data_IF_550707380162
#
_entry.id   IF_550707380162
#
_cell.length_a   1.000
_cell.length_b   1.000
_cell.length_c   1.000
_cell.angle_alpha   90.00
_cell.angle_beta   90.00
_cell.angle_gamma   90.00
#
_symmetry.space_group_name_H-M   'P 1'
#
loop_
_entity.id
_entity.type
_entity.pdbx_description
1 polymer ?
#
# COMPACT_ATOMS: atom_id res chain seq x y z
N UNK A 1 14.98 15.09 9.92
CA UNK A 1 15.71 14.47 9.31
C UNK A 1 16.57 13.18 10.15
N UNK A 2 15.96 11.98 9.61
CA UNK A 2 16.62 10.83 10.15
C UNK A 2 17.66 10.38 9.31
N UNK A 3 19.08 10.26 9.48
CA UNK A 3 19.90 10.43 8.02
C UNK A 3 19.94 9.07 7.89
N UNK A 4 19.17 8.09 8.01
CA UNK A 4 19.43 6.66 7.35
C UNK A 4 17.55 5.98 7.28
N UNK A 5 16.75 6.90 6.58
CA UNK A 5 15.34 5.86 6.17
C UNK A 5 15.32 5.78 4.78
N UNK A 6 15.06 4.42 4.23
CA UNK A 6 15.69 4.17 2.77
C UNK A 6 14.17 3.96 2.70
N UNK A 7 12.86 3.96 3.10
CA UNK A 7 11.29 3.68 3.08
C UNK A 7 10.77 5.15 3.01
N UNK A 8 10.15 5.61 2.10
CA UNK A 8 8.86 6.75 2.27
C UNK A 8 7.62 5.80 2.25
N UNK A 9 6.68 5.90 3.20
CA UNK A 9 5.33 5.48 3.16
C UNK A 9 4.06 6.40 3.42
N UNK A 10 3.53 6.35 2.48
CA UNK A 10 2.21 7.43 2.26
C UNK A 10 0.67 6.64 2.84
N UNK A 11 0.75 6.69 4.07
CA UNK A 11 -0.98 6.22 4.54
C UNK A 11 -2.08 6.98 4.17
N UNK A 12 -3.21 6.73 3.77
CA UNK A 12 -4.35 7.60 3.10
C UNK A 12 -5.14 6.98 3.92
N UNK A 13 -5.55 8.32 4.81
CA UNK A 13 -6.79 7.70 5.45
C UNK A 13 -7.76 8.56 5.40
N UNK A 14 -9.46 7.79 5.20
CA UNK A 14 -10.38 8.49 5.19
C UNK A 14 -11.69 8.18 5.73
N UNK A 15 -12.49 8.56 6.52
CA UNK A 15 -13.38 8.29 7.34
C UNK A 15 -14.73 8.16 6.70
N UNK A 16 -14.43 6.90 5.89
CA UNK A 16 -15.62 6.64 4.76
C UNK A 16 -16.48 5.54 5.08
N UNK A 17 -15.89 4.63 6.15
CA UNK A 17 -16.25 3.43 6.26
C UNK A 17 -15.90 2.86 7.54
N UNK A 18 -17.36 2.19 8.43
CA UNK A 18 -17.06 1.96 9.83
C UNK A 18 -16.09 1.35 10.34
N UNK A 19 -14.91 0.79 9.60
CA UNK A 19 -13.73 0.08 10.04
C UNK A 19 -12.29 1.01 9.63
N UNK A 20 -12.74 2.19 9.21
CA UNK A 20 -11.38 3.03 8.62
C UNK A 20 -10.75 3.52 9.92
N UNK A 21 -11.12 3.83 10.75
CA UNK A 21 -10.47 4.37 12.03
C UNK A 21 -9.81 3.03 12.95
N UNK A 22 -10.01 2.35 13.03
CA UNK A 22 -9.62 0.91 13.55
C UNK A 22 -8.09 0.08 12.44
N UNK A 23 -8.72 0.68 11.23
CA UNK A 23 -7.66 0.21 10.40
C UNK A 23 -6.56 0.53 10.80
N UNK A 24 -6.38 2.31 10.51
CA UNK A 24 -5.25 2.95 11.10
C UNK A 24 -4.63 2.77 12.68
N UNK A 25 -5.61 3.02 13.32
CA UNK A 25 -5.02 2.26 14.26
C UNK A 25 -4.17 0.77 14.59
N UNK A 26 -4.93 -0.05 13.77
CA UNK A 26 -4.02 -1.56 14.17
C UNK A 26 -2.62 -1.58 13.28
N UNK A 27 -2.75 -0.41 12.32
CA UNK A 27 -1.18 -0.11 11.70
C UNK A 27 -0.44 0.46 12.51
N UNK A 28 -0.85 1.90 12.96
CA UNK A 28 0.21 2.49 13.92
C UNK A 28 0.54 1.41 14.88
N UNK A 29 -0.62 0.78 15.65
CA UNK A 29 -0.14 0.01 16.75
C UNK A 29 0.69 -1.11 16.51
N UNK A 30 0.98 -1.52 15.47
CA UNK A 30 1.66 -2.92 14.85
C UNK A 30 2.97 -2.81 13.93
N UNK A 31 2.85 -1.43 13.31
CA UNK A 31 3.90 -1.98 12.34
C UNK A 31 4.91 -0.28 12.35
N UNK A 32 4.48 0.75 13.07
CA UNK A 32 5.07 1.75 13.31
C UNK A 32 6.22 2.19 14.53
N UNK A 33 7.34 1.80 14.35
CA UNK A 33 8.42 1.54 15.08
C UNK A 33 9.45 3.53 14.95
N UNK A 34 10.13 3.09 16.17
CA UNK A 34 11.13 4.37 16.14
C UNK A 34 11.89 3.32 15.79
N UNK A 35 12.99 3.61 14.74
CA UNK A 35 14.17 3.44 13.92
C UNK A 35 14.06 1.95 12.94
N UNK A 36 12.53 1.79 12.60
CA UNK A 36 12.55 1.05 11.42
C UNK A 36 13.08 1.57 10.21
N UNK A 37 13.69 2.59 9.68
CA UNK A 37 13.97 3.11 8.47
C UNK A 37 13.16 3.27 7.62
N UNK A 38 11.80 3.81 8.21
CA UNK A 38 10.85 4.38 7.32
C UNK A 38 10.42 5.57 8.05
N UNK A 39 10.32 6.40 6.59
CA UNK A 39 9.38 7.78 7.20
C UNK A 39 8.04 7.26 6.61
N UNK A 40 7.23 7.89 7.61
CA UNK A 40 5.65 7.27 7.76
C UNK A 40 4.74 8.90 7.55
N UNK A 41 4.35 8.88 6.39
CA UNK A 41 3.05 10.34 6.18
C UNK A 41 1.86 9.71 6.04
N UNK A 42 1.25 9.92 7.47
CA UNK A 42 -0.25 9.62 7.29
C UNK A 42 -1.22 10.75 7.09
N UNK A 43 -1.52 10.81 5.71
CA UNK A 43 -2.86 12.14 5.43
C UNK A 43 -3.99 11.32 5.47
N UNK A 44 -4.58 12.81 6.51
CA UNK A 44 -6.32 12.72 7.09
C UNK A 44 -7.00 13.12 5.88
N UNK A 45 -7.53 12.44 5.17
CA UNK A 45 -8.25 13.58 3.98
C UNK A 45 -9.62 13.97 5.10
N UNK A 46 -10.10 14.54 4.39
CA UNK A 46 -11.12 15.79 5.51
C UNK A 46 -12.48 15.41 4.65
N UNK A 47 -13.05 14.16 5.13
CA UNK A 47 -14.71 14.35 4.96
C UNK A 47 -15.47 15.32 5.34
N UNK A 48 -16.38 15.32 3.83
CA UNK A 48 -17.18 16.64 4.00
C UNK A 48 -16.92 17.92 4.35
N UNK A 49 -15.79 18.72 4.21
CA UNK A 49 -14.51 19.47 4.03
C UNK A 49 -14.46 19.64 6.00
N UNK A 50 -14.53 18.72 6.68
CA UNK A 50 -14.56 18.54 8.32
C UNK A 50 -13.01 18.25 8.37
N UNK A 51 -12.02 19.10 8.80
CA UNK A 51 -10.66 19.10 9.44
C UNK A 51 -10.61 17.64 10.66
N UNK A 52 -9.96 16.95 10.49
CA UNK A 52 -9.61 16.09 11.49
C UNK A 52 -8.83 15.94 12.38
N UNK A 53 -8.83 16.18 14.02
CA UNK A 53 -8.57 16.84 14.88
C UNK A 53 -7.42 15.79 15.30
N UNK A 54 -6.26 15.60 15.35
CA UNK A 54 -4.82 14.90 15.39
C UNK A 54 -5.11 14.09 16.86
N UNK A 55 -5.82 14.96 17.98
CA UNK A 55 -5.61 14.52 19.31
C UNK A 55 -6.75 12.96 19.08
N UNK A 56 -7.15 13.15 18.12
CA UNK A 56 -8.53 11.85 18.04
C UNK A 56 -8.36 10.89 17.69
N UNK A 57 -6.61 11.04 16.79
CA UNK A 57 -5.86 10.15 15.97
C UNK A 57 -5.04 9.04 16.76
N UNK A 58 -4.29 7.47 16.58
CA UNK A 58 -3.71 7.11 17.49
C UNK A 58 -2.26 7.70 17.88
N UNK A 59 -1.60 7.68 18.75
CA UNK A 59 -0.20 7.92 19.38
C UNK A 59 0.53 7.80 18.41
N UNK A 60 1.66 8.66 17.80
CA UNK A 60 2.57 8.20 16.57
C UNK A 60 3.58 8.26 17.65
N UNK A 61 4.25 6.47 17.81
CA UNK A 61 5.46 6.53 18.26
C UNK A 61 6.78 6.87 18.08
N UNK A 62 7.10 6.79 16.74
CA UNK A 62 8.01 7.36 16.12
C UNK A 62 8.50 9.00 15.57
N UNK A 63 9.44 9.23 15.87
CA UNK A 63 10.14 10.87 15.29
C UNK A 63 9.85 10.82 13.82
N UNK A 64 9.89 9.89 12.97
CA UNK A 64 9.77 9.61 11.44
C UNK A 64 8.34 9.65 10.98
N UNK A 65 7.48 9.66 12.01
CA UNK A 65 6.07 9.62 11.38
C UNK A 65 4.62 11.07 12.04
N UNK A 66 4.20 11.21 10.65
CA UNK A 66 3.71 12.60 10.39
C UNK A 66 2.12 12.40 10.69
N UNK A 67 1.16 13.42 10.60
CA UNK A 67 -0.24 13.63 10.13
C UNK A 67 0.03 14.77 8.88
N UNK A 68 -1.06 14.42 8.41
CA UNK A 68 -1.13 15.27 7.15
C UNK A 68 -2.60 15.62 6.97
N UNK A 69 -3.00 16.65 6.74
CA UNK A 69 -4.80 17.00 6.56
C UNK A 69 -4.01 17.65 5.05
N UNK A 70 -5.66 16.62 4.67
CA UNK A 70 -5.54 16.90 2.93
C UNK A 70 -7.36 17.20 3.02
N UNK A 71 -8.07 17.97 1.72
CA UNK A 71 -9.05 17.69 1.59
C UNK A 71 -9.71 16.31 0.57
N UNK A 72 -10.20 15.79 1.27
CA UNK A 72 -10.90 14.84 0.65
C UNK A 72 -11.47 14.64 -1.25
N UNK A 73 -10.65 15.19 -1.86
CA UNK A 73 -10.16 15.46 -3.18
C UNK A 73 -9.41 14.11 -3.90
N UNK A 74 -9.56 14.12 -4.90
CA UNK A 74 -8.87 12.99 -6.20
C UNK A 74 -8.46 11.92 -5.77
N UNK A 75 -9.24 11.32 -4.56
CA UNK A 75 -9.12 10.47 -4.03
C UNK A 75 -7.70 9.12 -3.68
N UNK A 76 -7.70 8.25 -3.79
CA UNK A 76 -6.16 7.87 -2.98
C UNK A 76 -4.97 8.32 -4.20
N UNK A 77 -4.85 7.52 -4.90
CA UNK A 77 -3.75 8.16 -5.98
C UNK A 77 -3.64 9.77 -6.20
N UNK A 78 -4.43 10.30 -6.41
CA UNK A 78 -4.65 11.66 -6.39
C UNK A 78 -4.03 12.44 -5.09
N UNK A 79 -4.55 11.53 -4.13
CA UNK A 79 -4.01 12.63 -3.03
C UNK A 79 -2.13 12.19 -2.72
N UNK A 80 -1.59 11.27 -3.30
CA UNK A 80 -0.14 10.75 -3.51
C UNK A 80 0.13 12.02 -4.62
N UNK A 81 -0.56 12.05 -5.76
CA UNK A 81 0.68 13.19 -6.59
C UNK A 81 0.17 14.72 -5.83
N UNK A 82 -0.57 15.04 -4.88
CA UNK A 82 -0.68 16.09 -4.77
C UNK A 82 0.17 16.37 -3.44
N UNK A 83 0.39 15.14 -2.60
CA UNK A 83 1.47 15.16 -1.51
C UNK A 83 3.03 15.04 -2.08
N UNK A 84 3.17 14.60 -3.21
CA UNK A 84 4.25 14.97 -4.59
C UNK A 84 4.51 16.56 -4.38
N UNK A 85 2.85 16.68 -5.32
CA UNK A 85 3.58 18.44 -5.36
C UNK A 85 3.95 19.31 -4.28
N UNK A 86 3.04 18.79 -3.22
CA UNK A 86 3.62 20.21 -2.20
C UNK A 86 4.77 19.75 -1.37
N UNK A 87 5.24 18.69 -0.97
CA UNK A 87 6.33 18.36 -0.19
C UNK A 87 7.81 17.33 -0.89
N UNK A 88 7.32 17.49 -2.05
CA UNK A 88 8.69 16.78 -2.25
C UNK A 88 9.07 17.31 -3.72
N UNK A 89 10.66 16.92 -3.75
CA UNK A 89 11.47 17.61 -4.80
C UNK A 89 11.91 15.44 -5.53
N UNK A 90 12.79 15.75 -6.68
CA UNK A 90 13.40 14.63 -7.78
C UNK A 90 12.18 13.92 -8.44
N UNK A 91 11.10 14.36 -8.66
CA UNK A 91 10.12 13.68 -9.73
C UNK A 91 11.01 13.91 -11.17
N UNK A 92 11.50 12.93 -11.71
CA UNK A 92 12.21 12.98 -12.69
C UNK A 92 11.54 13.57 -13.69
N UNK A 93 9.98 13.88 -13.84
CA UNK A 93 9.48 14.42 -15.01
C UNK A 93 8.84 16.01 -14.84
N UNK A 94 9.37 16.21 -13.25
CA UNK A 94 8.96 17.95 -13.10
C UNK A 94 10.25 18.74 -13.01
N UNK A 95 10.42 20.04 -13.71
CA UNK A 95 10.90 20.55 -13.56
C UNK A 95 10.83 21.56 -12.59
N UNK A 96 11.69 21.32 -11.45
CA UNK A 96 11.89 22.14 -10.14
C UNK A 96 12.66 23.74 -10.41
N UNK A 97 12.42 24.20 -11.30
CA UNK A 97 12.71 25.82 -11.33
C UNK A 97 12.66 27.07 -10.38
N UNK A 98 11.74 26.66 -9.36
CA UNK A 98 11.89 27.35 -8.21
C UNK A 98 12.09 26.40 -6.91
N UNK A 99 13.25 26.96 -5.88
CA UNK A 99 13.69 26.40 -4.76
C UNK A 99 12.04 26.94 -3.45
N UNK A 100 11.50 26.03 -3.95
CA UNK A 100 10.74 25.51 -2.50
C UNK A 100 10.75 25.62 -1.07
N UNK A 101 11.17 26.43 -0.54
CA UNK A 101 11.37 26.11 0.82
C UNK A 101 10.89 24.80 1.52
N UNK A 102 9.24 24.75 0.98
CA UNK A 102 8.56 24.01 1.77
C UNK A 102 8.82 22.62 1.11
N UNK A 103 9.45 21.99 0.22
CA UNK A 103 9.29 20.92 -0.55
C UNK A 103 11.07 20.41 0.15
N UNK A 104 10.54 19.36 1.79
CA UNK A 104 11.65 19.18 2.05
C UNK A 104 11.55 17.19 1.82
N UNK A 105 10.87 16.68 1.35
CA UNK A 105 11.42 15.54 1.12
C UNK A 105 12.26 15.28 -0.58
N UNK A 106 12.94 14.60 -0.28
CA UNK A 106 13.51 14.06 -1.64
C UNK A 106 13.22 12.43 -2.07
N UNK A 107 12.60 12.71 -3.29
CA UNK A 107 12.23 11.20 -3.86
C UNK A 107 13.62 10.27 -4.00
N UNK A 108 14.35 11.05 -4.27
CA UNK A 108 15.92 9.90 -4.94
C UNK A 108 16.81 9.70 -3.98
N UNK A 109 16.83 9.62 -2.90
CA UNK A 109 17.12 9.16 -1.25
C UNK A 109 16.68 8.44 -0.59
N UNK A 110 15.22 7.82 -1.04
CA UNK A 110 14.12 6.77 -0.91
C UNK A 110 15.10 5.51 -1.61
N UNK A 111 15.00 4.12 -1.48
CA UNK A 111 15.01 2.77 -1.93
C UNK A 111 13.78 2.56 -2.24
N UNK A 112 12.93 2.48 -1.46
CA UNK A 112 11.24 2.13 -1.62
C UNK A 112 10.10 3.11 -1.29
N UNK A 113 9.15 3.02 -2.01
CA UNK A 113 7.85 3.70 -1.79
C UNK A 113 6.94 2.19 -1.49
N UNK A 114 5.97 2.98 -0.46
CA UNK A 114 4.87 2.07 -0.30
C UNK A 114 3.61 2.93 -0.32
N UNK A 115 2.55 2.85 -0.70
CA UNK A 115 1.55 3.59 -0.47
C UNK A 115 0.45 2.57 -0.31
N UNK A 116 -0.34 3.31 0.59
CA UNK A 116 -1.43 2.31 1.64
C UNK A 116 -2.47 2.88 1.97
N UNK A 117 -4.23 2.68 1.76
CA UNK A 117 -4.91 3.22 2.41
C UNK A 117 -5.94 2.82 3.63
N UNK A 118 -7.05 3.31 4.06
CA UNK A 118 -7.81 2.96 5.20
C UNK A 118 -8.59 2.01 4.75
N UNK A 119 -8.32 1.65 3.50
CA UNK A 119 -9.28 0.25 3.30
C UNK A 119 -9.07 -1.15 3.25
N UNK A 120 -7.83 -1.54 3.93
CA UNK A 120 -6.81 -2.65 4.53
C UNK A 120 -6.46 -2.76 6.00
N UNK A 121 -6.70 -3.99 6.51
CA UNK A 121 -6.34 -4.38 7.98
C UNK A 121 -5.31 -5.37 7.61
N UNK A 122 -3.80 -4.95 8.50
CA UNK A 122 -3.10 -5.99 8.43
C UNK A 122 -1.29 -5.33 9.59
N UNK A 123 -0.22 -5.71 9.49
CA UNK A 123 -0.27 -7.08 8.64
C UNK A 123 -0.95 -8.49 9.31
N UNK A 124 -0.98 -9.69 9.02
CA UNK A 124 -1.53 -10.90 9.69
C UNK A 124 -0.18 -11.54 9.14
N UNK A 125 0.51 -12.41 9.72
CA UNK A 125 1.24 -12.95 10.06
C UNK A 125 0.91 -14.71 11.12
N UNK A 126 1.56 -16.07 10.18
CA UNK A 126 1.16 -17.04 11.13
C UNK A 126 2.67 -17.13 12.16
N UNK A 127 2.28 -17.42 13.16
CA UNK A 127 2.86 -17.59 14.70
C UNK A 127 4.42 -18.02 14.24
N UNK A 128 3.94 -19.32 13.59
CA UNK A 128 5.84 -19.79 13.46
C UNK A 128 6.58 -19.04 12.18
N UNK A 129 6.14 -18.21 11.39
CA UNK A 129 6.63 -17.64 10.70
C UNK A 129 7.27 -15.94 11.35
N UNK A 130 6.57 -15.72 12.56
CA UNK A 130 6.99 -14.75 13.47
C UNK A 130 8.14 -15.13 14.68
N UNK A 131 8.08 -16.20 14.70
CA UNK A 131 8.94 -17.03 15.57
C UNK A 131 10.11 -17.34 14.90
N UNK A 132 9.99 -17.65 13.86
CA UNK A 132 11.38 -17.88 13.24
C UNK A 132 12.42 -16.93 12.80
N UNK A 133 11.40 -15.51 12.70
CA UNK A 133 11.33 -13.88 12.00
C UNK A 133 12.75 -13.89 13.81
N UNK A 134 11.87 -14.33 14.42
CA UNK A 134 12.83 -13.89 15.91
C UNK A 134 14.26 -14.98 15.94
N UNK A 135 13.88 -16.09 15.99
CA UNK A 135 15.15 -17.10 15.87
C UNK A 135 16.43 -16.56 14.76
N UNK A 136 16.20 -15.97 13.58
CA UNK A 136 17.48 -15.98 12.77
C UNK A 136 18.22 -14.75 12.96
N UNK A 137 17.45 -13.96 14.07
CA UNK A 137 18.71 -13.28 14.63
C UNK A 137 18.55 -12.04 13.47
N UNK A 138 17.34 -11.48 12.65
CA UNK A 138 17.32 -10.85 11.61
C UNK A 138 16.46 -9.68 11.90
N UNK A 139 16.74 -8.64 11.58
CA UNK A 139 16.22 -7.54 12.39
C UNK A 139 14.60 -7.50 11.20
N UNK A 140 13.42 -8.01 11.27
CA UNK A 140 12.14 -8.64 10.72
C UNK A 140 11.20 -7.24 10.86
N UNK A 141 11.19 -6.42 9.49
CA UNK A 141 9.98 -5.57 9.60
C UNK A 141 8.88 -5.89 8.78
N UNK A 142 7.75 -5.82 8.61
CA UNK A 142 6.73 -5.86 7.83
C UNK A 142 6.83 -5.94 6.27
N UNK A 143 7.36 -4.80 6.10
CA UNK A 143 7.86 -4.38 4.99
C UNK A 143 8.93 -5.32 4.06
N UNK A 144 9.39 -6.20 4.59
CA UNK A 144 10.39 -6.67 4.51
C UNK A 144 9.72 -7.57 2.89
N UNK A 145 8.46 -8.40 3.61
CA UNK A 145 7.97 -9.92 2.75
C UNK A 145 7.61 -8.90 0.95
N UNK A 146 7.44 -7.22 1.24
CA UNK A 146 7.17 -7.05 0.06
C UNK A 146 8.66 -6.34 -0.62
N UNK A 147 9.26 -5.56 -0.13
CA UNK A 147 10.13 -5.06 -0.73
C UNK A 147 11.47 -6.07 -1.10
N UNK A 148 12.26 -7.41 -0.52
CA UNK A 148 12.39 -8.26 -0.67
C UNK A 148 12.26 -8.56 -2.21
N UNK A 149 10.94 -8.49 -2.55
CA UNK A 149 10.23 -9.15 -4.26
C UNK A 149 10.85 -8.00 -5.01
N UNK A 150 10.89 -6.32 -4.68
CA UNK A 150 11.79 -5.47 -5.77
C UNK A 150 12.79 -6.60 -6.32
N UNK A 151 13.45 -6.20 -7.32
CA UNK A 151 14.47 -6.72 -7.86
C UNK A 151 14.60 -5.90 -9.15
N UNK A 152 15.97 -6.55 -9.89
CA UNK A 152 15.97 -6.03 -11.36
C UNK A 152 15.55 -6.67 -12.58
N UNK A 153 14.13 -6.94 -11.94
CA UNK A 153 12.77 -7.64 -12.93
C UNK A 153 11.64 -6.88 -12.25
N UNK A 154 11.39 -7.07 -11.38
CA UNK A 154 10.40 -6.66 -10.40
C UNK A 154 10.10 -5.22 -9.86
N UNK A 155 9.38 -4.19 -10.53
CA UNK A 155 9.14 -2.72 -9.99
C UNK A 155 8.21 -2.63 -9.13
N UNK A 156 6.81 -3.74 -9.44
CA UNK A 156 5.44 -3.02 -8.67
C UNK A 156 4.82 -4.34 -7.83
N UNK A 157 5.04 -4.47 -6.55
CA UNK A 157 4.23 -5.19 -5.87
C UNK A 157 3.35 -4.74 -4.99
N UNK A 158 2.39 -6.31 -4.63
CA UNK A 158 1.32 -5.54 -3.57
C UNK A 158 0.47 -6.58 -2.97
N UNK A 159 -0.40 -7.05 -2.26
CA UNK A 159 -0.70 -8.12 -1.62
C UNK A 159 -1.19 -9.39 -2.98
N UNK A 160 -2.39 -8.79 -3.56
CA UNK A 160 -2.95 -9.54 -4.45
C UNK A 160 -2.37 -8.96 -6.04
N UNK A 161 -3.41 -9.73 -7.43
CA UNK A 161 -2.69 -9.16 -8.47
C UNK A 161 -4.27 -10.16 -8.87
N UNK A 162 -5.38 -8.68 -9.03
CA UNK A 162 -6.46 -8.54 -9.61
C UNK A 162 -6.76 -8.78 -10.99
N UNK A 163 -7.49 -9.77 -11.65
CA UNK A 163 -7.66 -9.94 -13.28
C UNK A 163 -9.03 -9.51 -14.06
N UNK A 164 -9.41 -8.69 -13.26
CA UNK A 164 -11.00 -8.25 -13.73
C UNK A 164 -10.57 -7.81 -15.02
N UNK A 165 -10.08 -6.82 -15.48
CA UNK A 165 -9.50 -6.48 -16.61
C UNK A 165 -8.16 -6.93 -17.26
N UNK A 166 -6.81 -6.58 -16.74
CA UNK A 166 -5.88 -7.21 -17.02
C UNK A 166 -5.10 -7.58 -16.11
N UNK A 167 -4.12 -8.24 -15.88
CA UNK A 167 -3.43 -8.84 -14.43
C UNK A 167 -2.57 -7.31 -13.76
N UNK A 168 -3.30 -6.79 -12.47
CA UNK A 168 -2.57 -5.56 -12.07
C UNK A 168 -2.38 -5.68 -10.54
N UNK A 169 -1.47 -5.33 -9.97
CA UNK A 169 -1.42 -4.71 -8.64
C UNK A 169 -2.50 -4.27 -8.09
N UNK A 170 -3.24 -4.39 -7.08
CA UNK A 170 -4.26 -3.63 -6.23
C UNK A 170 -3.92 -2.35 -5.79
N UNK A 171 -4.85 -0.91 -5.62
CA UNK A 171 -4.16 0.04 -5.25
C UNK A 171 -4.03 0.46 -3.80
N UNK A 172 -4.96 -0.87 -2.90
CA UNK A 172 -4.87 -0.42 -1.73
C UNK A 172 -3.70 -0.73 -0.84
N UNK A 173 -2.93 -1.75 -1.33
CA UNK A 173 -1.55 -1.83 -0.61
C UNK A 173 -0.40 -1.94 -2.18
N UNK A 174 0.51 -0.97 -2.46
CA UNK A 174 1.40 -1.30 -3.35
C UNK A 174 3.04 -0.98 -2.92
N UNK A 175 3.95 -1.66 -3.00
CA UNK A 175 5.11 -1.74 -3.38
C UNK A 175 6.32 -0.85 -4.37
N UNK A 176 7.36 -0.19 -4.66
CA UNK A 176 7.87 -0.09 -5.72
C UNK A 176 9.40 0.73 -5.04
N UNK A 177 10.31 0.55 -5.80
CA UNK A 177 11.04 1.03 -5.91
C UNK A 177 11.13 2.39 -6.28
N UNK A 178 12.74 3.08 -6.63
CA UNK A 178 12.65 4.40 -7.36
C UNK A 178 12.37 4.51 -8.81
N UNK A 179 13.14 3.34 -9.51
CA UNK A 179 12.48 3.00 -11.01
C UNK A 179 11.55 3.10 -11.06
N UNK A 180 10.67 1.90 -10.97
CA UNK A 180 9.28 2.13 -10.80
C UNK A 180 8.96 2.93 -10.78
N UNK A 181 8.45 3.89 -9.04
CA UNK A 181 8.28 5.25 -9.12
C UNK A 181 8.18 6.12 -10.39
N UNK A 182 9.57 6.46 -10.77
CA UNK A 182 9.72 6.99 -11.97
C UNK A 182 8.63 6.64 -13.22
N UNK A 183 8.42 5.50 -13.50
CA UNK A 183 7.90 4.78 -14.65
C UNK A 183 5.95 5.22 -14.06
N UNK A 184 5.92 5.25 -13.23
CA UNK A 184 4.73 5.96 -12.31
C UNK A 184 4.37 7.48 -12.78
N UNK A 185 5.38 7.97 -12.29
CA UNK A 185 5.23 9.47 -11.90
C UNK A 185 5.10 9.83 -14.00
N UNK A 186 5.47 9.06 -15.07
CA UNK A 186 5.98 9.56 -16.11
C UNK A 186 4.20 10.27 -16.67
N UNK A 187 4.50 11.36 -17.57
CA UNK A 187 3.00 11.54 -18.26
C UNK A 187 3.27 10.98 -19.46
N UNK A 188 1.67 10.68 -20.04
CA UNK A 188 1.57 9.93 -21.06
C UNK A 188 0.51 9.49 -21.16
N UNK A 189 0.04 8.59 -22.37
CA UNK A 189 -0.99 7.79 -23.13
C UNK A 189 -1.29 6.85 -21.96
N UNK A 190 -2.17 6.44 -21.95
CA UNK A 190 -3.41 5.37 -20.83
C UNK A 190 -2.69 5.44 -19.50
N UNK A 191 -3.98 6.25 -19.42
CA UNK A 191 -4.05 6.56 -17.71
C UNK A 191 -2.12 7.82 -17.26
N UNK A 192 -2.69 8.62 -16.40
CA UNK A 192 -1.21 9.72 -15.91
C UNK A 192 -1.45 10.97 -17.01
N UNK A 193 -2.12 11.89 -16.68
CA UNK A 193 -2.25 13.37 -16.70
C UNK A 193 -0.61 13.84 -16.71
N UNK A 194 0.27 15.39 -17.25
CA UNK A 194 0.74 15.76 -16.88
C UNK A 194 0.48 16.70 -15.95
N UNK A 195 1.20 17.08 -14.63
CA UNK A 195 2.72 16.16 -14.50
C UNK A 195 2.90 15.29 -13.61
N UNK A 196 1.38 14.96 -13.11
CA UNK A 196 1.65 13.66 -11.85
C UNK A 196 1.72 12.31 -12.29
N UNK A 197 1.48 11.77 -13.46
CA UNK A 197 1.86 10.29 -14.26
C UNK A 197 0.06 9.74 -13.26
N UNK A 198 0.41 9.15 -13.21
CA UNK A 198 -0.78 7.99 -12.62
C UNK A 198 -1.19 8.65 -11.42
N UNK A 199 -0.50 9.55 -10.70
CA UNK A 199 -0.94 9.77 -9.36
C UNK A 199 -2.09 11.30 -9.84
N UNK A 200 -2.45 11.36 -11.04
CA UNK A 200 -2.69 12.52 -11.47
C UNK A 200 -4.40 12.37 -10.67
N UNK A 201 -5.12 13.92 -9.79
CA UNK A 201 -6.55 13.85 -9.55
C UNK A 201 -7.43 13.59 -10.52
N UNK A 202 -8.24 12.84 -10.23
CA UNK A 202 -9.63 12.34 -10.96
C UNK A 202 -10.98 12.65 -10.03
N UNK A 203 -11.92 12.92 -11.06
CA UNK A 203 -13.12 13.08 -10.20
C UNK A 203 -14.03 11.62 -9.36
N UNK A 204 -13.70 10.66 -10.18
CA UNK A 204 -14.31 9.62 -9.51
C UNK A 204 -13.32 8.75 -8.94
N UNK A 205 -13.78 7.46 -8.29
CA UNK A 205 -13.28 6.24 -8.00
C UNK A 205 -12.70 5.46 -9.45
N UNK A 206 -14.04 5.15 -10.17
CA UNK A 206 -13.87 4.35 -11.14
C UNK A 206 -12.76 4.95 -12.61
N UNK A 207 -12.43 6.53 -12.43
CA UNK A 207 -11.76 7.12 -13.40
C UNK A 207 -10.46 6.80 -12.97
N UNK A 208 -10.08 6.65 -11.27
CA UNK A 208 -8.65 6.45 -10.32
C UNK A 208 -8.63 4.85 -10.73
N UNK A 209 -9.62 3.74 -10.64
CA UNK A 209 -9.51 2.64 -11.53
C UNK A 209 -8.55 2.46 -13.20
N UNK A 210 -9.48 2.93 -13.57
CA UNK A 210 -9.11 3.13 -14.96
C UNK A 210 -7.78 3.56 -15.77
N UNK A 211 -7.44 4.87 -14.90
CA UNK A 211 -6.37 5.43 -15.53
C UNK A 211 -5.33 5.61 -14.33
N UNK A 212 -5.48 5.18 -12.56
CA UNK A 212 -4.48 5.13 -11.84
C UNK A 212 -4.09 3.02 -11.67
N UNK A 213 -4.54 2.74 -11.22
CA UNK A 213 -4.38 1.62 -10.58
C UNK A 213 -4.09 0.46 -11.51
N UNK A 214 -5.11 0.15 -12.72
CA UNK A 214 -4.72 -0.89 -13.62
C UNK A 214 -3.44 -0.13 -14.84
N UNK A 215 -3.97 0.92 -15.16
CA UNK A 215 -2.43 1.45 -15.86
C UNK A 215 -0.99 1.62 -15.33
N UNK A 216 -0.85 1.51 -13.99
CA UNK A 216 0.00 1.23 -13.22
C UNK A 216 0.45 0.07 -12.94
N UNK A 217 -0.16 -1.16 -13.08
CA UNK A 217 0.92 -2.20 -13.55
C UNK A 217 1.28 -2.41 -15.04
N UNK A 218 0.50 -2.17 -16.31
CA UNK A 218 0.17 -1.88 -17.23
C UNK A 218 1.74 -1.18 -17.79
N UNK A 219 1.70 -0.02 -17.43
CA UNK A 219 2.64 1.09 -17.76
C UNK A 219 4.00 -0.18 -17.19
N UNK A 220 3.85 -0.75 -15.87
CA UNK A 220 5.75 -1.72 -15.65
C UNK A 220 5.40 -2.56 -16.30
N UNK A 221 4.81 -2.94 -16.80
CA UNK A 221 5.28 -4.41 -17.79
C UNK A 221 5.54 -3.68 -19.43
N UNK A 222 4.72 -2.81 -19.83
CA UNK A 222 5.36 -2.08 -21.17
C UNK A 222 6.74 -1.23 -21.17
N UNK A 223 7.31 -1.19 -20.27
CA UNK A 223 8.69 -1.21 -19.93
C UNK A 223 9.98 -1.81 -19.17
N UNK A 224 9.32 -3.09 -20.03
CA UNK A 224 10.06 -4.44 -19.89
C UNK A 224 10.65 -5.01 -18.70
N UNK A 225 10.04 -4.71 -17.20
CA UNK A 225 9.51 -5.22 -16.11
C UNK A 225 8.39 -5.85 -15.65
N UNK A 226 8.67 -6.71 -14.48
CA UNK A 226 7.25 -7.46 -13.77
C UNK A 226 6.79 -6.64 -12.98
N UNK A 227 5.59 -7.23 -12.47
CA UNK A 227 4.52 -7.47 -11.35
C UNK A 227 5.02 -8.37 -10.40
N UNK A 228 4.37 -8.51 -9.03
CA UNK A 228 4.55 -9.87 -8.13
C UNK A 228 3.12 -9.25 -7.25
N UNK A 229 3.10 -10.33 -6.12
CA UNK A 229 2.07 -10.24 -5.40
C UNK A 229 2.39 -11.15 -4.38
N UNK A 230 1.98 -11.24 -3.30
CA UNK A 230 1.88 -12.24 -2.10
C UNK A 230 1.33 -13.36 -2.22
N UNK A 231 0.50 -13.60 -3.33
CA UNK A 231 -0.09 -14.72 -3.70
C UNK A 231 0.85 -15.95 -4.04
N UNK A 232 0.47 -17.03 -3.19
CA UNK A 232 0.99 -18.40 -3.61
C UNK A 232 1.07 -18.70 -5.40
N UNK A 233 -0.14 -18.71 -6.13
CA UNK A 233 -0.79 -19.03 -7.65
C UNK A 233 0.18 -17.99 -8.20
N UNK A 234 0.80 -16.94 -7.67
CA UNK A 234 1.08 -15.66 -9.26
C UNK A 234 2.14 -15.85 -8.76
N UNK A 235 3.17 -16.21 -7.47
CA UNK A 235 4.98 -16.26 -7.76
C UNK A 235 5.10 -16.84 -9.21
N UNK A 236 6.22 -16.26 -9.22
CA UNK A 236 7.25 -15.96 -10.49
C UNK A 236 6.56 -16.20 -11.57
N UNK A 237 4.61 -15.56 -12.07
CA UNK A 237 4.56 -15.65 -12.95
C UNK A 237 4.55 -14.31 -14.05
N UNK A 238 5.06 -14.81 -14.98
CA UNK A 238 5.32 -13.15 -16.03
C UNK A 238 4.06 -12.69 -16.56
N UNK A 239 3.74 -11.68 -16.18
CA UNK A 239 1.97 -11.48 -16.75
C UNK A 239 2.40 -10.61 -17.88
N UNK A 240 3.68 -10.16 -18.61
CA UNK A 240 3.63 -9.90 -20.38
C UNK A 240 3.22 -10.87 -20.93
N UNK A 241 3.33 -11.71 -20.68
CA UNK A 241 3.48 -12.71 -21.36
C UNK A 241 1.64 -13.12 -21.81
N UNK A 242 1.21 -13.03 -23.16
CA UNK A 242 -0.49 -13.40 -23.38
C UNK A 242 -1.27 -13.99 -22.76
N UNK A 243 -0.87 -15.45 -22.58
CA UNK A 243 -1.29 -16.46 -21.80
C UNK A 243 -1.82 -16.68 -20.57
N UNK A 244 -0.93 -15.46 -19.54
CA UNK A 244 -1.07 -15.02 -18.27
C UNK A 244 -1.72 -13.71 -18.40
N UNK A 245 -2.21 -13.23 -19.15
CA UNK A 245 -3.11 -12.18 -19.43
C UNK A 245 -4.77 -12.47 -18.56
N UNK A 246 -4.80 -13.39 -19.38
CA UNK A 246 -6.62 -14.11 -18.59
C UNK A 246 -6.19 -14.62 -17.63
N UNK A 247 -6.00 -14.42 -16.58
CA UNK A 247 -5.58 -15.00 -14.74
C UNK A 247 -6.92 -14.96 -14.31
N UNK A 248 -7.29 -15.87 -13.31
CA UNK A 248 -8.64 -15.97 -12.17
C UNK A 248 -10.05 -16.19 -12.76
N UNK A 249 -10.05 -16.60 -14.09
CA UNK A 249 -11.21 -16.39 -14.84
C UNK A 249 -11.59 -15.21 -14.75
N UNK A 250 -10.46 -14.18 -14.90
CA UNK A 250 -11.34 -12.15 -15.02
C UNK A 250 -11.83 -12.08 -13.82
N UNK A 251 -11.36 -12.43 -12.46
CA UNK A 251 -12.53 -12.22 -11.61
C UNK A 251 -11.10 -11.55 -10.39
N UNK A 252 -11.54 -10.38 -9.38
CA UNK A 252 -11.42 -9.91 -8.29
C UNK A 252 -10.63 -10.66 -7.04
N UNK A 253 -9.84 -11.19 -6.56
CA UNK A 253 -9.55 -12.04 -5.76
C UNK A 253 -9.89 -11.56 -4.33
N UNK A 254 -10.57 -10.24 -4.05
CA UNK A 254 -10.90 -9.82 -2.71
C UNK A 254 -12.60 -10.50 -2.59
N UNK A 255 -13.21 -10.55 -4.12
CA UNK A 255 -14.20 -11.10 -4.10
C UNK A 255 -14.34 -12.31 -3.06
N UNK A 256 -15.30 -12.82 -1.88
CA UNK A 256 -15.53 -14.35 -1.76
C UNK A 256 -15.35 -14.94 -2.19
N UNK A 257 -15.16 -15.77 -2.20
CA UNK A 257 -14.74 -17.03 -2.85
C UNK A 257 -14.73 -16.71 -4.37
N UNK A 258 -13.71 -16.19 -4.97
CA UNK A 258 -13.56 -15.56 -6.46
C UNK A 258 -11.98 -16.27 -6.86
N UNK A 259 -10.99 -15.79 -5.77
CA UNK A 259 -9.86 -16.57 -5.90
C UNK A 259 -10.01 -18.06 -6.22
N UNK A 260 -10.29 -18.99 -7.22
CA UNK A 260 -9.91 -19.96 -7.52
C UNK A 260 -11.53 -20.95 -6.26
N UNK A 261 -12.42 -20.39 -5.90
CA UNK A 261 -13.44 -21.25 -5.32
C UNK A 261 -12.95 -20.46 -3.66
N UNK A 262 -12.22 -19.86 -3.20
CA UNK A 262 -11.44 -19.98 -2.01
C UNK A 262 -11.77 -18.29 -1.53
N UNK A 263 -11.73 -17.75 -0.88
CA UNK A 263 -11.37 -16.51 -0.47
C UNK A 263 -9.78 -16.38 0.16
N UNK A 264 -9.46 -15.23 -0.04
CA UNK A 264 -7.98 -15.10 0.63
C UNK A 264 -7.78 -15.33 2.02
N UNK A 265 -6.35 -15.85 2.15
CA UNK A 265 -6.23 -16.11 3.44
C UNK A 265 -5.36 -15.08 3.78
N UNK A 266 -5.98 -14.20 5.21
CA UNK A 266 -5.25 -13.35 5.69
C UNK A 266 -3.86 -13.18 5.86
N UNK A 267 -2.77 -14.52 6.39
CA UNK A 267 -1.56 -15.31 6.44
C UNK A 267 -1.16 -15.24 5.11
N UNK A 268 -1.86 -15.39 3.76
CA UNK A 268 -0.61 -15.33 2.42
C UNK A 268 -0.73 -13.98 1.88
N UNK A 269 -1.91 -12.77 2.20
CA UNK A 269 -1.59 -11.65 1.73
C UNK A 269 -1.46 -10.82 2.63
N UNK A 270 -1.13 -11.21 4.13
CA UNK A 270 -0.52 -10.03 5.21
C UNK A 270 -1.55 -8.61 5.12
N UNK A 271 -2.13 -8.06 4.37
CA UNK A 271 -2.86 -7.58 4.38
C UNK A 271 -4.13 -7.77 3.10
N UNK A 272 -5.48 -7.57 4.28
CA UNK A 272 -6.59 -7.88 3.49
C UNK A 272 -7.32 -6.71 3.54
N UNK A 273 -8.61 -6.49 2.54
CA UNK A 273 -9.58 -5.78 2.50
C UNK A 273 -10.17 -5.81 3.70
N UNK A 274 -10.52 -4.86 4.48
CA UNK A 274 -11.37 -4.52 5.54
C UNK A 274 -12.39 -3.09 5.67
N UNK A 275 -13.33 -3.40 5.00
CA UNK A 275 -14.64 -2.23 4.94
C UNK A 275 -15.52 -2.63 5.20
N UNK A 276 -16.75 -2.21 4.78
CA UNK A 276 -18.14 -2.48 4.88
C UNK A 276 -18.60 -3.40 4.11
N UNK A 277 -18.14 -3.70 2.79
CA UNK A 277 -18.55 -4.37 1.25
C UNK A 277 -19.04 -6.13 1.84
N UNK A 278 -20.11 -6.15 1.93
CA UNK A 278 -20.35 -7.63 1.74
C UNK A 278 -19.63 -8.58 1.10
N UNK A 279 -19.10 -8.37 -0.02
CA UNK A 279 -18.51 -9.26 -1.10
C UNK A 279 -16.73 -9.46 -0.32
N UNK A 280 -16.45 -8.39 0.94
CA UNK A 280 -14.88 -9.24 1.49
C UNK A 280 -15.13 -9.68 3.05
N UNK A 281 -16.51 -9.76 3.38
CA UNK A 281 -16.82 -10.36 4.47
C UNK A 281 -16.08 -11.70 4.96
N UNK A 282 -16.15 -12.99 4.06
CA UNK A 282 -15.61 -14.18 4.48
C UNK A 282 -13.39 -13.65 5.27
N UNK A 283 -13.15 -13.29 4.31
CA UNK A 283 -12.26 -12.90 4.33
C UNK A 283 -11.65 -11.88 5.60
N UNK A 284 -12.68 -11.14 6.04
CA UNK A 284 -12.76 -9.96 7.02
C UNK A 284 -12.99 -10.84 8.33
N UNK A 285 -14.18 -11.52 8.81
CA UNK A 285 -14.63 -12.31 9.24
C UNK A 285 -13.09 -12.92 10.11
N UNK A 286 -12.48 -13.59 8.83
CA UNK A 286 -11.30 -14.80 9.03
C UNK A 286 -10.30 -13.51 10.09
N UNK A 287 -9.90 -12.17 9.28
CA UNK A 287 -8.82 -11.85 10.02
C UNK A 287 -9.37 -11.01 11.48
N UNK A 288 -10.78 -10.37 11.70
CA UNK A 288 -11.43 -10.84 12.72
C UNK A 288 -10.54 -11.68 14.01
N UNK A 289 -11.04 -12.54 13.61
CA UNK A 289 -10.62 -14.23 14.62
C UNK A 289 -9.19 -14.03 14.60
N UNK A 290 -8.56 -13.56 13.79
CA UNK A 290 -6.58 -13.89 13.96
C UNK A 290 -6.46 -12.54 14.93
N UNK A 291 -7.04 -11.21 15.05
CA UNK A 291 -6.83 -10.08 15.78
C UNK A 291 -7.56 -10.83 16.93
N UNK A 292 -8.64 -11.64 16.98
CA UNK A 292 -8.92 -11.63 18.61
C UNK A 292 -8.02 -12.53 19.36
N UNK A 293 -7.52 -13.68 18.43
CA UNK A 293 -6.73 -14.60 18.73
C UNK A 293 -5.21 -14.18 19.09
N UNK A 294 -4.73 -13.17 18.81
CA UNK A 294 -3.64 -12.42 19.22
C UNK A 294 -3.59 -11.51 20.14
N UNK A 295 -4.80 -11.01 20.58
CA UNK A 295 -5.49 -10.12 21.73
C UNK A 295 -5.32 -11.19 22.81
N UNK A 296 -6.48 -12.10 23.07
CA UNK A 296 -6.30 -12.98 23.60
C UNK A 296 -4.67 -13.51 24.40
N UNK A 297 -4.07 -14.16 23.45
CA UNK A 297 -2.82 -14.47 24.33
C UNK A 297 -2.34 -13.35 24.83
N UNK A 298 -2.26 -12.41 24.77
CA UNK A 298 -1.87 -10.69 25.53
C UNK A 298 -2.14 -11.01 26.73
N UNK A 299 -3.87 -11.26 26.96
CA UNK A 299 -4.42 -11.64 28.21
C UNK A 299 -4.29 -12.15 29.06
N UNK A 300 -3.85 -13.41 28.48
CA UNK A 300 -3.65 -14.45 29.10
C UNK A 300 -2.39 -14.65 29.07
N UNK A 301 -1.84 -14.19 30.30
CA UNK A 301 0.16 -14.58 30.38
C UNK A 301 0.22 -15.69 31.01
N UNK A 302 -0.04 -16.51 29.69
CA UNK A 302 0.72 -18.12 29.43
C UNK A 302 1.93 -17.56 29.45
N UNK A 303 2.91 -17.73 30.52
CA UNK A 303 4.20 -17.97 31.13
C UNK A 303 4.92 -19.60 30.38
N UNK A 304 5.71 -19.57 30.14
CA UNK A 304 5.93 -20.28 29.45
C UNK A 304 5.86 -21.02 27.82
N UNK A 305 6.34 -20.40 26.63
CA UNK A 305 7.04 -21.17 25.65
C UNK A 305 8.27 -20.88 25.61
#
# INVERSE_FOLDING_TARGET
KSANNDILLIYIYAGTHSHAYGNLKYFIDKCVRQGDHVDYYFILQQVDNKPINESDMPLLTSSSAYYIQHENKCFDFGTVGWFFDHYAVGNPWKNYSVIDNNRTINLTTYKYFIFMNSSVRGPFFPPYFIELAYKSNINYYWYSIFTNRINDYVKLVGCTISCESVPHVQGQLFVTDFIGLSILLKPGSWGGSYPEGIFTCYPTKDHVSFYSEIPSSSRILESGYMIDSLLTKYQHVNFSQPHNKFCNSNRNPFINKAFQGTSLEPYEVVFVKYNDFEWTKDTRERAQLYEKWMTDIKLVNRSSW
#
